data_IF_445866274855
#
_entry.id   IF_445866274855
#
_cell.length_a   1.000
_cell.length_b   1.000
_cell.length_c   1.000
_cell.angle_alpha   90.00
_cell.angle_beta   90.00
_cell.angle_gamma   90.00
#
_symmetry.space_group_name_H-M   'P 1'
#
loop_
_entity.id
_entity.type
_entity.pdbx_description
1 polymer ?
#
# COMPACT_ATOMS: atom_id res chain seq x y z
N UNK A 1 19.99 1.46 3.95
CA UNK A 1 18.28 1.66 4.30
C UNK A 1 18.07 1.33 2.38
N UNK A 2 18.40 2.19 1.89
CA UNK A 2 17.93 2.28 0.66
C UNK A 2 18.65 1.15 -0.33
N UNK A 3 19.72 0.32 -0.16
CA UNK A 3 20.22 -0.94 -0.28
C UNK A 3 19.16 -2.14 0.30
N UNK A 4 18.78 -1.99 0.67
CA UNK A 4 17.74 -2.89 1.71
C UNK A 4 16.19 -2.76 1.36
N UNK A 5 15.92 -1.93 1.04
CA UNK A 5 14.58 -1.67 0.21
C UNK A 5 14.94 -1.97 -1.04
N UNK A 6 15.55 -1.51 -1.43
CA UNK A 6 15.50 -1.34 -3.30
C UNK A 6 16.13 -3.33 -3.67
N UNK A 7 16.47 -3.97 -2.37
CA UNK A 7 16.96 -5.71 -2.86
C UNK A 7 15.42 -6.31 -2.49
N UNK A 8 14.11 -5.72 -2.06
CA UNK A 8 13.09 -6.44 -1.94
C UNK A 8 11.70 -5.80 -2.86
N UNK A 9 11.79 -4.81 -3.83
CA UNK A 9 11.16 -4.37 -4.84
C UNK A 9 11.55 -4.90 -5.62
N UNK A 10 10.37 -5.78 -6.61
CA UNK A 10 10.35 -6.81 -7.24
C UNK A 10 10.16 -6.20 -8.88
N UNK A 11 9.30 -5.26 -8.68
CA UNK A 11 8.95 -4.27 -9.80
C UNK A 11 8.39 -2.51 -8.80
N UNK A 12 9.26 -1.99 -9.59
CA UNK A 12 8.65 -0.65 -9.58
C UNK A 12 7.68 0.38 -10.77
N UNK A 13 6.59 0.45 -10.27
CA UNK A 13 5.78 1.18 -11.48
C UNK A 13 6.26 2.47 -10.88
N UNK A 14 6.99 3.39 -12.03
CA UNK A 14 7.44 4.52 -11.66
C UNK A 14 6.35 5.58 -11.93
N UNK A 15 6.17 5.77 -10.85
CA UNK A 15 4.47 6.69 -10.88
C UNK A 15 4.81 8.39 -10.66
N UNK A 16 6.49 8.42 -10.58
CA UNK A 16 6.71 9.96 -10.36
C UNK A 16 8.23 9.96 -11.44
N UNK A 17 8.15 9.87 -12.44
CA UNK A 17 8.74 9.80 -13.46
C UNK A 17 8.46 11.78 -13.90
N UNK A 18 9.68 12.62 -13.77
CA UNK A 18 9.33 13.86 -14.16
C UNK A 18 8.58 13.93 -15.38
N UNK A 19 7.82 15.14 -15.70
CA UNK A 19 7.00 14.95 -17.52
C UNK A 19 8.36 14.99 -18.35
N UNK A 20 8.44 14.13 -18.94
CA UNK A 20 8.86 14.24 -20.36
C UNK A 20 9.25 15.36 -21.17
N UNK A 21 10.25 16.12 -21.38
CA UNK A 21 10.35 17.85 -21.25
C UNK A 21 9.93 17.50 -23.28
N UNK A 22 10.21 16.46 -23.87
CA UNK A 22 10.04 15.98 -25.37
C UNK A 22 8.44 16.03 -25.32
N UNK A 23 7.65 15.51 -24.62
CA UNK A 23 6.43 14.83 -25.02
C UNK A 23 5.68 16.14 -25.14
N UNK A 24 4.81 16.18 -26.54
CA UNK A 24 3.83 17.16 -26.96
C UNK A 24 2.36 17.35 -26.13
N UNK A 25 2.72 18.35 -25.22
CA UNK A 25 1.05 18.95 -24.78
C UNK A 25 1.11 18.91 -23.16
N UNK A 26 2.11 18.14 -22.52
CA UNK A 26 2.06 18.85 -21.03
C UNK A 26 1.86 17.59 -20.09
N UNK A 27 1.48 16.18 -21.35
CA UNK A 27 0.89 14.87 -20.76
C UNK A 27 1.80 14.18 -19.90
N UNK A 28 1.53 13.85 -18.22
CA UNK A 28 2.54 12.97 -17.72
C UNK A 28 2.37 11.45 -18.62
N UNK A 29 3.81 11.41 -18.45
CA UNK A 29 4.21 9.74 -18.92
C UNK A 29 3.49 8.64 -18.61
N UNK A 30 2.90 7.90 -19.62
CA UNK A 30 2.32 6.65 -19.10
C UNK A 30 3.57 6.06 -18.41
N UNK A 31 3.52 5.89 -16.78
CA UNK A 31 4.45 5.49 -16.13
C UNK A 31 4.84 3.82 -16.48
N UNK A 32 6.18 4.06 -16.43
CA UNK A 32 7.17 3.07 -17.09
C UNK A 32 7.10 1.82 -16.40
N UNK A 33 6.52 0.61 -16.98
CA UNK A 33 6.97 -0.86 -15.72
C UNK A 33 8.62 -0.89 -15.70
N UNK A 34 9.05 -0.96 -14.86
CA UNK A 34 10.64 -1.46 -14.52
C UNK A 34 10.51 -2.70 -13.62
N UNK A 35 11.20 -3.64 -14.17
CA UNK A 35 10.98 -4.84 -12.99
C UNK A 35 12.94 -5.11 -12.67
N UNK A 36 13.11 -4.72 -11.92
CA UNK A 36 14.37 -5.42 -10.71
C UNK A 36 14.56 -6.68 -11.19
N UNK A 37 15.55 -6.62 -11.79
CA UNK A 37 15.85 -8.36 -12.54
C UNK A 37 16.93 -9.20 -11.56
N UNK A 38 17.60 -8.76 -10.68
CA UNK A 38 18.33 -8.89 -10.03
C UNK A 38 17.73 -9.79 -8.58
N UNK A 39 16.35 -8.85 -7.83
CA UNK A 39 16.02 -9.47 -7.12
C UNK A 39 14.76 -10.47 -7.37
N UNK A 40 14.16 -10.22 -8.85
CA UNK A 40 13.24 -11.51 -9.05
C UNK A 40 13.93 -12.51 -9.31
N UNK A 41 15.78 -12.53 -9.87
CA UNK A 41 16.21 -14.00 -9.38
C UNK A 41 16.75 -14.83 -8.19
N UNK A 42 16.72 -13.32 -7.56
CA UNK A 42 17.29 -14.05 -6.10
C UNK A 42 16.20 -14.46 -5.54
N UNK A 43 14.91 -14.39 -5.36
CA UNK A 43 13.74 -14.96 -4.93
C UNK A 43 13.58 -15.93 -5.41
N UNK A 44 13.18 -15.74 -6.73
CA UNK A 44 13.36 -16.79 -7.38
C UNK A 44 13.96 -18.56 -7.49
N UNK A 45 15.20 -17.91 -6.81
CA UNK A 45 15.86 -19.17 -6.92
C UNK A 45 15.39 -20.02 -5.26
N UNK A 46 15.92 -18.54 -4.19
CA UNK A 46 15.27 -18.69 -2.84
C UNK A 46 13.88 -19.52 -2.81
N UNK A 47 13.28 -19.14 -3.44
CA UNK A 47 11.41 -19.76 -3.63
C UNK A 47 11.38 -21.33 -4.42
N UNK A 48 12.57 -21.49 -4.95
CA UNK A 48 12.94 -22.39 -5.84
C UNK A 48 11.41 -22.91 -6.80
N UNK A 49 10.95 -21.65 -7.41
CA UNK A 49 9.79 -22.02 -8.07
C UNK A 49 10.35 -22.18 -9.93
N UNK A 50 9.52 -22.27 -10.22
CA UNK A 50 9.50 -22.35 -11.79
C UNK A 50 10.16 -21.11 -12.71
N UNK A 51 10.81 -20.91 -13.19
CA UNK A 51 11.33 -18.83 -13.50
C UNK A 51 10.49 -18.80 -14.61
N UNK A 52 10.05 -19.18 -15.53
CA UNK A 52 9.03 -18.55 -16.58
C UNK A 52 7.95 -18.10 -15.66
N UNK A 53 7.60 -18.48 -14.89
CA UNK A 53 5.62 -18.82 -14.22
C UNK A 53 6.28 -17.95 -13.04
N UNK A 54 7.53 -18.02 -12.18
CA UNK A 54 7.11 -16.64 -11.06
C UNK A 54 7.46 -15.33 -12.06
N UNK A 55 8.39 -15.20 -12.98
CA UNK A 55 8.53 -13.78 -13.61
C UNK A 55 7.19 -13.22 -14.70
N UNK A 56 6.68 -14.25 -15.42
CA UNK A 56 5.10 -13.83 -15.56
C UNK A 56 4.32 -13.39 -14.45
N UNK A 57 4.01 -14.20 -13.48
CA UNK A 57 3.51 -14.28 -12.39
C UNK A 57 3.82 -12.03 -11.41
N UNK A 58 5.66 -11.86 -11.79
CA UNK A 58 5.54 -10.79 -11.02
C UNK A 58 4.58 -9.83 -12.16
N UNK A 59 5.15 -10.00 -13.42
CA UNK A 59 4.90 -9.14 -14.12
C UNK A 59 3.17 -9.09 -14.62
N UNK A 60 2.42 -9.71 -14.67
CA UNK A 60 0.95 -9.94 -13.70
C UNK A 60 0.96 -9.21 -12.55
N UNK A 61 1.09 -9.10 -11.80
CA UNK A 61 1.35 -8.19 -10.72
C UNK A 61 1.71 -7.24 -10.73
N UNK A 62 2.58 -6.24 -11.31
CA UNK A 62 2.94 -5.07 -12.08
C UNK A 62 2.61 -4.41 -13.00
N UNK A 63 1.66 -5.55 -13.86
CA UNK A 63 0.58 -4.76 -14.46
C UNK A 63 -0.69 -4.46 -13.98
N UNK A 64 -1.26 -4.79 -13.05
CA UNK A 64 -2.50 -4.95 -12.21
C UNK A 64 -2.75 -3.26 -12.10
N UNK A 65 -1.25 -2.96 -11.16
CA UNK A 65 -0.96 -1.97 -10.82
C UNK A 65 -0.72 -0.58 -12.08
N UNK A 66 -0.19 -0.99 -13.05
CA UNK A 66 -0.37 -0.41 -14.31
C UNK A 66 -1.46 0.24 -14.42
N UNK A 67 -2.34 -0.67 -14.34
CA UNK A 67 -4.02 -0.93 -15.07
C UNK A 67 -4.67 0.07 -13.90
N UNK A 68 -4.49 -0.43 -12.42
CA UNK A 68 -5.15 1.03 -11.60
C UNK A 68 -4.70 1.90 -11.29
N UNK A 69 -3.37 2.35 -11.93
CA UNK A 69 -3.34 3.51 -11.62
C UNK A 69 -3.16 4.40 -12.86
N UNK A 70 -3.45 3.75 -14.22
CA UNK A 70 -3.77 4.43 -15.69
C UNK A 70 -5.32 4.29 -16.00
N UNK A 71 -6.06 3.34 -15.37
CA UNK A 71 -7.69 3.59 -15.79
C UNK A 71 -8.25 4.49 -14.49
N UNK A 72 -7.66 4.26 -13.89
CA UNK A 72 -8.54 5.28 -12.83
C UNK A 72 -7.65 6.82 -12.53
N UNK A 73 -7.99 7.55 -13.47
CA UNK A 73 -7.59 8.96 -13.77
C UNK A 73 -7.48 10.36 -12.66
N UNK A 74 -8.14 10.11 -11.30
CA UNK A 74 -7.62 10.33 -10.30
C UNK A 74 -6.90 10.19 -9.52
N UNK A 75 -6.55 8.79 -9.10
CA UNK A 75 -5.90 7.95 -8.11
C UNK A 75 -4.36 8.67 -8.16
N UNK A 76 -3.49 8.93 -8.97
CA UNK A 76 -2.14 9.21 -9.36
C UNK A 76 -2.12 10.91 -8.18
N UNK A 77 -3.34 11.73 -8.81
CA UNK A 77 -3.20 13.04 -8.65
C UNK A 77 -3.72 13.03 -7.07
N UNK A 78 -4.95 12.35 -6.39
CA UNK A 78 -5.15 12.08 -5.47
C UNK A 78 -3.91 11.67 -4.49
N UNK A 79 -3.08 10.46 -4.24
CA UNK A 79 -1.85 10.11 -3.98
C UNK A 79 -0.70 11.55 -3.91
N UNK A 80 -0.52 11.58 -4.80
CA UNK A 80 0.58 12.91 -5.38
C UNK A 80 -0.43 14.43 -4.34
N UNK A 81 -1.34 14.55 -4.17
CA UNK A 81 -2.13 15.82 -3.14
C UNK A 81 -2.02 15.42 -1.66
N UNK A 82 -1.86 13.98 -1.40
CA UNK A 82 -2.13 13.54 0.07
C UNK A 82 -0.57 13.57 -0.01
N UNK A 83 0.60 13.45 -0.36
CA UNK A 83 2.26 13.30 -0.15
C UNK A 83 2.34 15.00 0.02
N UNK A 84 2.13 15.70 -0.92
CA UNK A 84 1.93 17.36 -1.20
C UNK A 84 0.93 18.16 0.27
N UNK A 85 0.47 17.22 0.75
CA UNK A 85 -0.03 18.11 2.18
C UNK A 85 0.34 17.65 3.59
N UNK A 86 0.91 16.41 3.17
CA UNK A 86 1.90 15.31 4.37
C UNK A 86 3.36 16.34 4.59
N UNK A 87 4.16 16.48 3.01
CA UNK A 87 4.86 17.68 3.27
C UNK A 87 4.69 18.86 3.73
N UNK A 88 3.74 19.77 3.24
CA UNK A 88 3.24 20.64 3.85
C UNK A 88 2.51 20.96 5.25
N UNK A 89 2.13 19.85 5.71
CA UNK A 89 2.00 20.15 7.25
C UNK A 89 3.19 19.14 8.09
N UNK A 90 4.11 19.01 7.43
CA UNK A 90 5.60 19.44 8.11
C UNK A 90 5.87 20.95 8.46
N UNK A 91 5.55 21.35 9.71
CA UNK A 91 6.23 22.38 9.85
C UNK A 91 7.47 22.53 10.26
N UNK A 92 8.31 22.82 9.37
CA UNK A 92 9.90 22.80 9.38
C UNK A 92 10.42 24.12 9.92
N UNK A 93 9.19 24.75 10.83
CA UNK A 93 9.46 25.67 12.12
C UNK A 93 10.97 25.06 12.89
N UNK A 94 12.22 25.76 13.20
CA UNK A 94 13.13 24.96 14.24
C UNK A 94 12.63 25.27 15.44
N UNK A 95 11.74 26.30 15.71
CA UNK A 95 11.32 25.63 17.17
C UNK A 95 10.02 25.01 17.90
N UNK A 96 9.33 24.22 16.40
CA UNK A 96 8.52 23.12 16.49
C UNK A 96 9.46 22.55 16.37
N UNK A 97 10.43 22.08 15.84
CA UNK A 97 11.40 20.66 15.94
C UNK A 97 11.92 20.90 17.33
N UNK A 98 12.24 21.64 18.12
CA UNK A 98 12.87 21.28 19.77
C UNK A 98 11.46 21.21 20.22
N UNK A 99 10.55 21.61 19.81
CA UNK A 99 9.28 21.18 20.86
C UNK A 99 8.91 19.78 21.07
N UNK A 100 9.30 19.50 19.57
CA UNK A 100 8.83 17.95 18.95
C UNK A 100 9.90 17.07 19.35
N UNK A 101 10.90 17.29 19.59
CA UNK A 101 12.32 16.91 20.36
C UNK A 101 12.28 16.46 21.85
N UNK A 102 12.11 17.58 22.26
CA UNK A 102 11.57 17.39 23.80
C UNK A 102 10.74 16.07 23.91
N UNK A 103 9.00 16.62 23.37
CA UNK A 103 8.12 15.87 23.92
C UNK A 103 8.08 14.51 23.32
N UNK A 104 9.45 14.19 22.64
CA UNK A 104 9.87 12.74 21.59
C UNK A 104 10.82 12.37 22.98
N UNK A 105 11.59 12.88 23.84
CA UNK A 105 12.66 12.87 25.11
C UNK A 105 11.54 12.36 25.71
N UNK A 106 10.22 13.19 26.86
CA UNK A 106 9.86 12.65 27.86
C UNK A 106 8.92 11.43 27.43
N UNK A 107 8.75 11.39 25.99
CA UNK A 107 7.63 9.92 25.82
C UNK A 107 8.38 9.27 26.12
N UNK A 108 9.50 8.72 25.38
CA UNK A 108 10.92 7.69 25.54
C UNK A 108 11.10 7.60 27.34
N UNK A 109 11.33 9.01 27.91
CA UNK A 109 11.79 8.53 29.32
C UNK A 109 10.30 8.17 30.02
N UNK A 110 9.48 8.25 29.55
CA UNK A 110 8.20 7.49 30.23
C UNK A 110 7.94 6.27 30.03
N UNK A 111 8.03 5.51 28.40
CA UNK A 111 7.80 4.47 27.62
C UNK A 111 8.90 3.70 28.16
N UNK A 112 10.59 4.04 28.80
CA UNK A 112 11.36 3.12 29.08
C UNK A 112 11.18 2.70 30.85
N UNK A 113 10.02 3.48 31.64
CA UNK A 113 9.54 3.17 32.65
C UNK A 113 8.43 2.28 32.98
N UNK A 114 8.19 2.21 31.77
CA UNK A 114 6.80 0.99 31.21
C UNK A 114 7.06 0.31 30.12
N UNK A 115 7.21 -0.83 30.02
CA UNK A 115 7.82 -1.95 29.19
C UNK A 115 6.95 -2.28 28.11
N UNK A 116 6.41 -0.91 27.49
CA UNK A 116 5.73 -1.54 26.00
C UNK A 116 5.49 -0.58 25.25
N UNK A 117 6.43 0.08 24.11
CA UNK A 117 5.93 1.23 23.31
C UNK A 117 6.74 1.43 22.38
N UNK A 118 7.15 0.67 21.20
CA UNK A 118 7.36 0.92 20.37
C UNK A 118 6.42 1.55 19.56
N UNK A 119 5.09 1.62 19.44
CA UNK A 119 4.36 2.75 18.71
C UNK A 119 4.11 3.73 19.06
N UNK A 120 4.54 3.73 20.44
CA UNK A 120 4.11 5.06 21.24
C UNK A 120 4.74 6.50 20.91
N UNK A 121 6.25 6.04 20.25
CA UNK A 121 6.92 7.06 19.90
C UNK A 121 6.72 7.63 18.76
N UNK A 122 6.51 7.07 17.75
CA UNK A 122 6.10 7.94 16.43
C UNK A 122 4.97 8.39 16.22
N UNK A 123 3.58 7.52 17.12
CA UNK A 123 2.32 8.34 17.07
C UNK A 123 3.12 9.47 18.13
N UNK A 124 3.34 10.10 19.29
CA UNK A 124 3.73 11.30 19.23
C UNK A 124 4.31 12.07 19.16
N UNK A 125 5.14 11.82 17.86
CA UNK A 125 6.18 12.66 17.28
C UNK A 125 5.08 13.51 16.32
N UNK A 126 3.97 13.10 15.44
CA UNK A 126 3.53 13.58 14.56
C UNK A 126 1.97 13.82 14.77
N UNK A 127 1.61 15.03 14.24
CA UNK A 127 0.37 15.95 14.27
C UNK A 127 -0.25 15.67 14.00
N UNK A 128 -1.90 15.74 14.76
CA UNK A 128 -3.03 14.75 13.94
C UNK A 128 -3.34 14.73 12.47
N UNK A 129 -2.98 16.39 11.80
CA UNK A 129 -3.00 16.36 10.62
C UNK A 129 -2.14 15.62 9.53
N UNK A 130 -1.05 15.12 10.32
CA UNK A 130 0.39 14.09 9.68
C UNK A 130 -0.30 12.98 9.52
N UNK A 131 -1.11 12.37 10.81
CA UNK A 131 -1.62 11.44 11.33
C UNK A 131 -3.10 10.83 10.13
N UNK A 132 -3.39 11.71 10.05
CA UNK A 132 -4.70 11.42 9.07
C UNK A 132 -4.35 11.46 7.47
N UNK A 133 -3.66 12.14 7.17
CA UNK A 133 -3.11 11.94 5.74
C UNK A 133 -2.65 10.38 5.64
N UNK A 134 -1.50 10.32 6.68
CA UNK A 134 -0.83 8.93 6.66
C UNK A 134 -2.09 7.82 6.74
N UNK A 135 -2.78 7.70 7.58
CA UNK A 135 -4.50 7.34 7.44
C UNK A 135 -4.81 6.80 6.34
N UNK A 136 -4.69 8.02 5.37
CA UNK A 136 -5.56 8.26 3.91
C UNK A 136 -4.95 7.12 3.02
N UNK A 137 -3.18 7.32 3.04
CA UNK A 137 -2.35 6.88 2.23
C UNK A 137 -2.32 5.45 2.54
N UNK A 138 -2.13 5.32 3.89
CA UNK A 138 -1.95 3.85 4.34
C UNK A 138 -3.28 2.99 3.48
N UNK A 139 -4.59 3.58 3.75
CA UNK A 139 -5.60 2.61 3.17
C UNK A 139 -5.30 2.58 1.47
N UNK A 140 -5.08 3.49 1.11
CA UNK A 140 -5.39 3.29 -0.27
C UNK A 140 -3.85 2.15 -1.01
N UNK A 141 -3.07 2.32 -0.48
CA UNK A 141 -2.08 1.32 -0.56
C UNK A 141 -2.31 -0.09 -0.01
N UNK A 142 -3.44 -0.26 1.02
CA UNK A 142 -3.48 -1.38 1.42
C UNK A 142 -4.96 -1.86 0.02
N UNK A 143 -5.84 -1.19 -0.22
CA UNK A 143 -6.86 -1.41 -1.24
C UNK A 143 -6.19 -1.85 -2.24
N UNK A 144 -5.18 -1.02 -2.94
CA UNK A 144 -4.09 -1.46 -4.06
C UNK A 144 -3.94 -2.55 -3.76
N UNK A 145 -2.59 -2.93 -3.43
CA UNK A 145 -2.15 -3.81 -3.02
C UNK A 145 -2.74 -5.45 -2.75
N UNK A 146 -4.18 -5.34 -1.71
CA UNK A 146 -4.80 -6.69 -1.63
C UNK A 146 -6.06 -6.62 -2.79
N UNK A 147 -6.30 -5.70 -3.95
CA UNK A 147 -6.67 -5.89 -5.00
C UNK A 147 -5.71 -6.36 -6.06
N UNK A 148 -4.47 -6.26 -5.75
CA UNK A 148 -3.44 -6.97 -6.66
C UNK A 148 -3.61 -8.17 -6.34
N UNK A 149 -3.29 -8.40 -5.02
CA UNK A 149 -3.81 -10.20 -4.49
C UNK A 149 -4.50 -10.88 -5.18
N UNK A 150 -5.72 -10.42 -4.97
CA UNK A 150 -6.93 -10.84 -5.59
C UNK A 150 -6.77 -10.84 -6.73
N UNK A 151 -7.06 -9.99 -7.77
CA UNK A 151 -6.42 -10.53 -8.99
C UNK A 151 -5.17 -11.78 -9.56
N UNK A 152 -3.97 -11.09 -8.58
CA UNK A 152 -3.47 -12.62 -8.58
C UNK A 152 -3.98 -13.91 -8.35
N UNK A 153 -5.23 -13.81 -7.86
CA UNK A 153 -5.60 -15.64 -7.39
C UNK A 153 -6.49 -16.00 -8.54
N UNK A 154 -7.10 -14.43 -9.12
CA UNK A 154 -7.87 -14.55 -10.46
C UNK A 154 -7.33 -15.18 -11.73
N UNK A 155 -6.39 -14.73 -11.73
CA UNK A 155 -5.42 -15.22 -13.11
C UNK A 155 -5.03 -16.55 -13.53
N UNK A 156 -5.30 -17.50 -12.66
CA UNK A 156 -5.82 -19.06 -12.42
C UNK A 156 -4.09 -20.06 -13.40
N UNK A 157 -4.11 -21.03 -13.06
CA UNK A 157 -3.28 -22.02 -13.72
C UNK A 157 -3.48 -22.07 -15.26
N UNK A 158 -4.52 -21.88 -15.73
CA UNK A 158 -3.96 -21.11 -17.50
C UNK A 158 -3.38 -20.01 -18.04
N UNK A 159 -2.77 -19.23 -17.10
CA UNK A 159 -2.27 -17.97 -17.50
C UNK A 159 -0.85 -18.37 -16.81
N UNK A 160 -0.57 -19.12 -15.49
CA UNK A 160 0.50 -19.34 -14.81
C UNK A 160 0.46 -20.88 -14.24
N UNK A 161 0.67 -21.47 -14.65
CA UNK A 161 0.67 -23.19 -14.35
C UNK A 161 0.54 -23.43 -13.29
N UNK A 162 2.35 -22.57 -12.51
CA UNK A 162 2.56 -22.87 -11.35
C UNK A 162 1.98 -22.04 -10.25
N UNK A 163 1.17 -21.26 -10.46
CA UNK A 163 0.59 -19.74 -9.60
C UNK A 163 0.16 -20.56 -8.36
N UNK A 164 -0.53 -21.54 -7.99
CA UNK A 164 -0.23 -21.97 -6.52
C UNK A 164 0.57 -22.25 -5.76
N UNK A 165 1.49 -22.50 -6.66
CA UNK A 165 3.29 -23.41 -5.52
C UNK A 165 3.78 -21.60 -5.56
N UNK A 166 3.86 -20.88 -6.34
CA UNK A 166 4.59 -20.14 -6.15
C UNK A 166 3.79 -18.72 -4.87
N UNK A 167 2.35 -19.28 -4.60
CA UNK A 167 1.53 -18.34 -4.13
C UNK A 167 2.18 -19.19 -2.34
N UNK A 168 1.38 -20.03 -2.42
CA UNK A 168 1.73 -20.95 -1.50
C UNK A 168 3.75 -20.42 -0.82
N UNK A 169 4.60 -20.70 -1.62
CA UNK A 169 5.80 -20.19 -1.08
C UNK A 169 5.67 -18.76 -0.44
N UNK A 170 5.55 -17.61 -1.51
CA UNK A 170 6.01 -16.38 -1.55
C UNK A 170 5.30 -16.17 -0.59
N UNK A 171 4.07 -16.31 -0.15
CA UNK A 171 3.22 -16.09 1.58
C UNK A 171 4.04 -16.72 2.38
N UNK A 172 4.76 -18.04 2.48
CA UNK A 172 5.49 -18.33 3.45
C UNK A 172 6.70 -17.65 3.94
N UNK A 173 7.73 -17.44 2.54
CA UNK A 173 8.14 -16.67 3.09
C UNK A 173 8.12 -15.20 3.38
N UNK A 174 6.91 -14.77 3.21
CA UNK A 174 6.36 -13.24 3.81
C UNK A 174 6.00 -13.69 5.15
N UNK A 175 5.90 -14.80 5.52
CA UNK A 175 5.55 -14.56 6.88
C UNK A 175 6.98 -15.33 8.03
N UNK A 176 7.70 -15.19 7.07
CA UNK A 176 9.25 -15.39 7.40
C UNK A 176 9.95 -14.40 7.60
N UNK A 177 10.17 -13.48 6.71
CA UNK A 177 10.15 -11.95 6.78
C UNK A 177 9.72 -11.33 7.48
N UNK A 178 8.93 -11.69 8.36
CA UNK A 178 8.46 -10.79 9.21
C UNK A 178 8.54 -11.00 10.80
N UNK A 179 9.85 -11.85 10.69
CA UNK A 179 9.95 -11.94 12.38
C UNK A 179 11.43 -11.49 12.52
N UNK A 180 12.41 -10.86 11.50
CA UNK A 180 13.57 -10.61 11.34
C UNK A 180 13.07 -9.40 11.23
N UNK A 181 12.19 -8.96 10.25
CA UNK A 181 11.92 -7.41 10.09
C UNK A 181 11.34 -6.39 11.61
N UNK A 182 10.60 -6.95 12.09
CA UNK A 182 10.43 -6.67 13.69
C UNK A 182 11.55 -5.99 14.25
N UNK A 183 12.49 -6.30 14.39
CA UNK A 183 14.19 -5.79 15.49
C UNK A 183 14.31 -4.44 14.28
N UNK A 184 14.16 -4.67 13.10
CA UNK A 184 14.44 -3.40 12.86
C UNK A 184 13.74 -2.27 12.06
N UNK A 185 12.56 -2.82 12.54
CA UNK A 185 11.40 -1.52 12.13
C UNK A 185 11.06 -0.40 13.78
N UNK A 186 11.06 -1.18 14.61
CA UNK A 186 11.23 -1.15 16.28
C UNK A 186 11.96 0.82 16.20
N UNK A 187 13.05 0.55 15.52
CA UNK A 187 14.09 1.75 15.42
C UNK A 187 13.56 2.98 14.63
N UNK A 188 13.01 2.59 13.40
CA UNK A 188 12.77 3.63 12.85
C UNK A 188 11.64 4.61 12.39
N UNK A 189 10.53 3.17 13.55
CA UNK A 189 9.52 4.07 13.31
C UNK A 189 8.80 4.07 12.26
N UNK A 190 8.34 3.16 11.64
CA UNK A 190 7.75 2.84 10.39
C UNK A 190 7.06 1.44 10.62
N UNK A 191 6.30 1.19 11.82
CA UNK A 191 5.13 -0.28 11.73
C UNK A 191 4.22 -0.54 11.32
N UNK A 192 4.54 -0.14 9.58
CA UNK A 192 3.10 -0.02 8.71
C UNK A 192 3.61 -0.86 7.50
N UNK A 193 3.61 -1.44 7.21
CA UNK A 193 3.59 -2.68 5.92
C UNK A 193 2.48 -4.11 6.09
N UNK A 194 3.50 -5.15 7.15
CA UNK A 194 2.92 -6.04 6.65
C UNK A 194 1.60 -7.00 7.39
N UNK A 195 0.82 -6.06 8.30
CA UNK A 195 -0.65 -6.24 8.93
C UNK A 195 -1.55 -5.31 7.81
N UNK A 196 -1.10 -4.69 7.11
CA UNK A 196 -2.16 -4.11 5.96
C UNK A 196 -2.05 -4.88 4.88
N UNK A 197 -1.37 -5.35 4.16
CA UNK A 197 -1.40 -6.50 3.07
C UNK A 197 -2.60 -7.47 3.55
N UNK A 198 -2.50 -8.26 4.16
CA UNK A 198 -2.99 -8.92 4.82
C UNK A 198 -4.82 -8.79 4.86
N UNK A 199 -4.86 -7.57 5.47
CA UNK A 199 -6.33 -7.08 5.79
C UNK A 199 -6.60 -6.44 4.84
N UNK A 200 -6.29 -5.88 3.31
CA UNK A 200 -6.36 -5.44 1.95
C UNK A 200 -6.82 -6.90 1.54
N UNK A 201 -6.64 -8.04 0.87
CA UNK A 201 -6.70 -8.68 0.31
C UNK A 201 -7.89 -9.38 0.96
N UNK A 202 -8.03 -9.81 2.28
CA UNK A 202 -9.12 -10.25 3.16
C UNK A 202 -10.47 -9.00 2.70
N UNK A 203 -10.37 -7.93 2.74
CA UNK A 203 -11.04 -6.70 2.78
C UNK A 203 -11.61 -6.91 1.12
N UNK A 204 -11.23 -7.22 0.07
CA UNK A 204 -11.64 -7.50 -1.21
C UNK A 204 -12.16 -8.87 -1.19
N UNK A 205 -12.10 -9.57 -0.84
CA UNK A 205 -12.43 -10.95 -1.01
C UNK A 205 -13.77 -10.78 -0.29
N UNK A 206 -13.91 -10.30 1.21
CA UNK A 206 -14.98 -9.98 1.75
C UNK A 206 -16.21 -9.56 1.11
N UNK A 207 -15.83 -8.32 0.60
CA UNK A 207 -16.87 -7.30 0.25
C UNK A 207 -17.54 -7.75 -1.55
N UNK A 208 -16.19 -8.49 -2.30
CA UNK A 208 -16.79 -9.17 -3.28
C UNK A 208 -17.27 -10.58 -3.43
N UNK A 209 -17.37 -11.59 -1.91
CA UNK A 209 -18.31 -12.40 -1.62
C UNK A 209 -19.56 -11.75 -1.54
N UNK A 210 -19.55 -11.11 -0.50
CA UNK A 210 -20.88 -10.49 -0.04
C UNK A 210 -21.78 -9.76 -1.00
N UNK A 211 -21.42 -8.51 -2.30
CA UNK A 211 -21.90 -7.79 -2.89
C UNK A 211 -21.39 -7.97 -4.41
N UNK A 212 -20.32 -8.81 -4.81
CA UNK A 212 -19.81 -9.11 -6.21
C UNK A 212 -19.22 -7.86 -6.59
N UNK A 213 -18.34 -8.25 -7.86
CA UNK A 213 -17.74 -7.72 -8.04
C UNK A 213 -17.92 -6.07 -8.41
N UNK A 214 -19.16 -5.92 -9.22
CA UNK A 214 -19.41 -4.77 -9.44
C UNK A 214 -19.78 -3.92 -8.47
N UNK A 215 -20.35 -4.36 -7.80
CA UNK A 215 -20.31 -2.93 -5.94
C UNK A 215 -18.55 -3.27 -5.46
N UNK A 216 -18.02 -3.66 -5.30
CA UNK A 216 -16.48 -3.62 -5.56
C UNK A 216 -15.84 -2.51 -6.42
N UNK A 217 -16.19 -2.40 -7.35
CA UNK A 217 -15.81 -1.32 -8.33
C UNK A 217 -16.04 -0.48 -8.04
N UNK A 218 -17.00 -0.24 -7.35
CA UNK A 218 -17.24 1.60 -6.69
C UNK A 218 -16.13 2.25 -6.25
N UNK A 219 -15.12 1.57 -5.26
CA UNK A 219 -14.21 1.96 -4.85
C UNK A 219 -12.73 2.84 -5.70
N UNK A 220 -12.85 2.47 -7.21
CA UNK A 220 -12.81 3.18 -8.01
C UNK A 220 -13.33 4.06 -8.81
N UNK A 221 -14.21 5.01 -8.26
CA UNK A 221 -15.20 6.10 -8.55
C UNK A 221 -14.71 7.29 -8.28
N UNK A 222 -14.20 7.11 -7.34
CA UNK A 222 -14.16 8.60 -6.50
C UNK A 222 -12.92 8.22 -5.28
N UNK A 223 -12.17 9.55 -4.92
CA UNK A 223 -11.66 9.68 -3.46
C UNK A 223 -12.35 8.87 -2.48
N UNK A 224 -13.72 9.51 -2.90
CA UNK A 224 -14.57 9.80 -1.55
C UNK A 224 -14.96 8.10 -1.45
N UNK A 225 -15.50 7.48 -2.26
CA UNK A 225 -15.54 5.91 -2.14
C UNK A 225 -14.28 4.85 -1.62
N UNK A 226 -13.10 5.47 -1.59
CA UNK A 226 -11.80 4.38 -1.04
C UNK A 226 -12.50 4.51 0.19
N UNK A 227 -12.04 2.76 0.85
CA UNK A 227 -12.23 2.58 2.14
C UNK A 227 -11.02 3.33 3.27
N UNK A 228 -11.52 3.54 4.12
CA UNK A 228 -10.57 3.53 5.29
C UNK A 228 -10.10 2.58 6.32
N UNK A 229 -9.26 2.81 6.92
CA UNK A 229 -8.46 1.98 7.25
C UNK A 229 -9.07 1.00 8.03
N UNK A 230 -10.40 1.64 9.32
CA UNK A 230 -11.34 0.93 9.98
C UNK A 230 -12.24 -0.11 9.38
N UNK A 231 -12.72 0.76 8.10
CA UNK A 231 -13.48 0.06 6.94
C UNK A 231 -12.44 -1.52 6.40
N UNK A 232 -11.28 -1.21 6.40
CA UNK A 232 -10.92 -2.28 5.85
C UNK A 232 -10.69 -3.14 6.45
N UNK A 233 -10.30 -3.08 7.96
CA UNK A 233 -10.89 -4.14 9.15
C UNK A 233 -11.96 -4.73 9.33
N UNK A 234 -13.09 -3.93 9.17
CA UNK A 234 -14.48 -3.93 8.88
C UNK A 234 -15.44 -3.91 7.56
N UNK A 235 -15.30 -4.63 6.59
CA UNK A 235 -15.51 -4.81 5.42
C UNK A 235 -17.29 -4.43 5.42
N UNK A 236 -17.92 -5.05 6.05
CA UNK A 236 -19.36 -4.19 5.68
C UNK A 236 -19.43 -2.80 6.02
N UNK A 237 -18.66 -2.47 7.06
CA UNK A 237 -18.82 -0.72 7.58
C UNK A 237 -18.96 -0.20 5.95
N UNK A 238 -17.79 -0.59 5.02
CA UNK A 238 -18.20 -0.01 3.48
C UNK A 238 -19.20 -0.34 2.72
N UNK A 239 -19.71 -1.15 2.64
CA UNK A 239 -20.42 -1.62 2.44
C UNK A 239 -21.80 -0.86 2.91
N UNK A 240 -21.71 -0.66 4.00
CA UNK A 240 -23.16 0.02 4.70
C UNK A 240 -23.17 1.52 4.15
N UNK A 241 -21.99 2.39 4.12
CA UNK A 241 -22.07 3.59 3.72
C UNK A 241 -21.86 3.49 2.01
N UNK A 242 -21.73 2.22 1.43
CA UNK A 242 -22.00 2.70 0.37
C UNK A 242 -23.32 2.54 -0.61
N UNK A 243 -23.98 1.68 0.27
CA UNK A 243 -25.60 1.13 0.43
C UNK A 243 -26.26 2.29 0.73
N UNK A 244 -26.26 3.43 1.67
CA UNK A 244 -26.79 4.38 2.23
C UNK A 244 -26.12 5.58 0.99
N UNK A 245 -25.25 5.62 0.23
CA UNK A 245 -24.68 6.91 -0.74
C UNK A 245 -25.61 6.85 -2.02
N UNK A 246 -25.88 5.10 -2.02
CA UNK A 246 -27.12 4.60 -3.33
C UNK A 246 -28.53 5.65 -3.46
N UNK A 247 -29.06 5.51 -2.05
CA UNK A 247 -30.12 5.57 -1.40
C UNK A 247 -30.55 7.05 -1.49
N UNK A 248 -29.67 7.92 -1.56
CA UNK A 248 -29.47 9.60 -1.37
C UNK A 248 -29.19 9.91 -2.91
N UNK A 249 -29.10 9.86 -3.80
CA UNK A 249 -28.34 9.84 -5.03
C UNK A 249 -30.01 9.41 -5.90
N UNK A 250 -30.71 8.27 -5.50
CA UNK A 250 -32.22 7.90 -6.64
C UNK A 250 -33.23 8.55 -5.81
N UNK A 251 -32.98 9.80 -5.06
CA UNK A 251 -34.23 10.50 -4.56
C UNK A 251 -35.01 11.95 -4.76
N UNK A 252 -33.80 12.44 -6.11
CA UNK A 252 -34.35 13.58 -7.01
C UNK A 252 -34.34 13.13 -8.25
#
# INVERSE_FOLDING_TARGET
ILAYLAGRVLGQYELFLPPDPAAPGGAAPAGRLTLVAPNIVMVERELGVDPHDFRRWVCLHEETHRTQFTAVGWLRGYVQQQMTEFLLASDLDPATIVDRLRSAADAVAGAVRGGDGGDSLIEAIQTPRQREILDRLSAVMTLVEGHGDYVMDAVGPQVVPSVAEIRAKFNARRGAAGRVEQAIRRILGIDLKMKQYAQGSAFVQAVVAEAGMATFNRVWTSPQTLPTKEEIAAPTRWLERMGSSGALAAGD
#
